data_IF_677391436432
#
_entry.id   IF_677391436432
#
_cell.length_a   1.000
_cell.length_b   1.000
_cell.length_c   1.000
_cell.angle_alpha   90.00
_cell.angle_beta   90.00
_cell.angle_gamma   90.00
#
_symmetry.space_group_name_H-M   'P 1'
#
loop_
_entity.id
_entity.type
_entity.pdbx_description
1 polymer ?
#
# COMPACT_ATOMS: atom_id res chain seq x y z
N UNK A 1 38.76 -8.10 26.62
CA UNK A 1 39.89 -7.55 26.12
C UNK A 1 40.84 -7.52 24.84
N UNK A 2 40.77 -6.63 23.75
CA UNK A 2 41.77 -6.58 22.86
C UNK A 2 42.70 -6.42 22.56
N UNK A 3 43.41 -7.21 21.94
CA UNK A 3 44.96 -6.91 21.29
C UNK A 3 45.17 -6.85 20.18
N UNK A 4 45.11 -6.07 19.84
CA UNK A 4 46.28 -5.74 18.48
C UNK A 4 47.44 -6.41 18.14
N UNK A 5 48.21 -6.16 16.62
CA UNK A 5 48.23 -5.83 15.42
C UNK A 5 49.16 -6.71 14.76
N UNK A 6 49.06 -5.82 13.69
CA UNK A 6 50.03 -6.28 12.11
C UNK A 6 51.35 -7.29 12.02
N UNK A 7 52.04 -7.20 11.02
CA UNK A 7 52.16 -6.65 9.69
C UNK A 7 52.73 -7.52 8.63
N UNK A 8 52.74 -6.87 7.45
CA UNK A 8 53.62 -6.79 6.29
C UNK A 8 54.11 -7.78 5.51
N UNK A 9 53.99 -8.10 4.09
CA UNK A 9 54.94 -8.32 3.15
C UNK A 9 54.65 -8.84 1.51
N UNK A 10 54.65 -7.84 0.58
CA UNK A 10 55.49 -8.60 -0.76
C UNK A 10 53.92 -9.00 -1.63
N UNK A 11 53.88 -8.68 -2.69
CA UNK A 11 55.29 -7.90 -3.78
C UNK A 11 54.21 -7.66 -5.22
N UNK A 12 54.79 -6.74 -6.03
CA UNK A 12 54.73 -5.44 -7.13
C UNK A 12 54.59 -7.03 -8.38
N UNK A 13 53.84 -6.35 -8.97
CA UNK A 13 53.69 -7.00 -10.51
C UNK A 13 52.81 -6.38 -10.95
N UNK A 14 53.46 -5.41 -12.52
CA UNK A 14 52.85 -4.83 -12.88
C UNK A 14 52.67 -5.33 -14.66
N UNK A 15 51.53 -5.73 -14.98
CA UNK A 15 50.77 -5.75 -16.62
C UNK A 15 50.05 -5.93 -17.43
N UNK A 16 50.16 -4.03 -17.82
CA UNK A 16 48.86 -4.05 -18.67
C UNK A 16 48.60 -5.23 -19.51
N UNK A 17 47.12 -5.45 -19.91
CA UNK A 17 46.58 -6.30 -21.09
C UNK A 17 45.31 -5.16 -20.71
N UNK A 18 44.91 -4.27 -21.60
CA UNK A 18 43.48 -3.40 -21.79
C UNK A 18 42.77 -4.82 -22.74
N UNK A 19 41.57 -4.96 -22.13
CA UNK A 19 40.24 -6.07 -22.88
C UNK A 19 39.72 -5.22 -22.48
N UNK A 20 38.94 -4.31 -23.08
CA UNK A 20 37.23 -4.01 -22.92
C UNK A 20 36.12 -4.26 -22.39
N UNK A 21 35.40 -4.17 -21.37
CA UNK A 21 34.61 -3.84 -20.79
C UNK A 21 34.45 -3.80 -19.21
N UNK A 22 34.60 -2.78 -18.78
CA UNK A 22 34.27 -2.51 -17.32
C UNK A 22 33.35 -1.21 -16.98
N UNK A 23 32.24 -1.61 -16.59
CA UNK A 23 30.84 -0.54 -15.68
C UNK A 23 30.49 -1.55 -14.77
N UNK A 24 31.43 -1.58 -13.65
CA UNK A 24 29.93 -1.61 -12.22
C UNK A 24 30.44 -0.03 -11.97
N UNK A 25 29.11 0.50 -11.88
CA UNK A 25 29.06 1.33 -11.32
C UNK A 25 27.66 1.86 -11.11
N UNK A 26 26.99 2.61 -10.39
CA UNK A 26 26.46 3.17 -9.85
C UNK A 26 24.41 3.01 -9.68
N UNK A 27 24.28 2.77 -8.98
CA UNK A 27 22.60 3.30 -8.61
C UNK A 27 22.12 4.44 -9.38
N UNK A 28 21.71 4.14 -10.51
CA UNK A 28 20.66 5.17 -11.05
C UNK A 28 19.40 5.63 -10.27
N UNK A 29 19.75 6.21 -9.18
CA UNK A 29 18.63 7.28 -8.42
C UNK A 29 17.87 8.02 -9.81
N UNK A 30 16.65 7.60 -10.49
CA UNK A 30 15.67 8.56 -11.26
C UNK A 30 15.02 9.16 -10.02
N UNK A 31 15.57 9.82 -8.98
CA UNK A 31 14.72 10.99 -8.56
C UNK A 31 14.45 12.14 -9.75
N UNK A 32 13.15 12.33 -9.95
CA UNK A 32 12.23 13.39 -9.80
C UNK A 32 11.17 13.19 -10.74
N UNK A 33 9.91 12.31 -10.28
CA UNK A 33 8.68 12.72 -10.33
C UNK A 33 8.33 11.81 -8.63
N UNK A 34 8.84 12.48 -7.65
CA UNK A 34 8.21 13.38 -6.79
C UNK A 34 7.99 14.52 -8.07
N UNK A 35 6.67 14.31 -8.57
CA UNK A 35 5.45 15.33 -8.46
C UNK A 35 5.09 15.18 -6.91
N UNK A 36 5.75 16.48 -6.41
CA UNK A 36 4.51 17.07 -5.91
C UNK A 36 3.77 17.46 -6.59
N UNK A 37 2.78 16.46 -7.08
CA UNK A 37 1.34 16.92 -6.52
C UNK A 37 0.90 17.87 -5.53
N UNK A 38 0.69 18.79 -5.64
CA UNK A 38 -0.19 19.28 -4.83
C UNK A 38 -1.53 18.78 -5.15
N UNK A 39 -1.52 17.84 -4.79
CA UNK A 39 -3.44 17.57 -4.59
C UNK A 39 -4.29 17.91 -3.94
N UNK A 40 -4.52 18.93 -4.98
CA UNK A 40 -5.58 19.35 -4.98
C UNK A 40 -6.71 18.54 -4.10
N UNK A 41 -6.71 17.98 -2.38
CA UNK A 41 -7.10 16.56 -2.14
C UNK A 41 -8.83 17.08 -2.25
N UNK A 42 -8.94 16.00 -3.96
CA UNK A 42 -10.34 15.88 -4.38
C UNK A 42 -10.93 15.00 -3.13
N UNK A 43 -11.58 15.49 -2.39
CA UNK A 43 -12.78 14.97 -1.58
C UNK A 43 -12.89 13.44 -1.77
N UNK A 44 -12.33 12.51 -1.15
CA UNK A 44 -12.63 11.01 -1.63
C UNK A 44 -13.66 10.79 -1.48
N UNK A 45 -14.83 10.76 -2.26
CA UNK A 45 -15.98 10.22 -1.71
C UNK A 45 -16.79 8.78 -2.51
N UNK A 46 -17.69 8.41 -1.72
CA UNK A 46 -17.94 7.14 -2.52
C UNK A 46 -18.95 7.48 -3.73
N UNK A 47 -19.77 6.60 -4.51
CA UNK A 47 -20.89 7.43 -4.96
C UNK A 47 -21.97 5.70 -5.42
N UNK A 48 -23.15 6.44 -5.64
CA UNK A 48 -23.72 5.02 -5.92
C UNK A 48 -23.70 3.62 -6.49
N UNK A 49 -22.68 4.04 -7.72
CA UNK A 49 -21.90 3.34 -8.61
C UNK A 49 -21.09 2.38 -7.89
N UNK A 50 -19.72 3.35 -7.18
CA UNK A 50 -19.03 2.10 -5.99
C UNK A 50 -20.18 0.95 -5.44
N UNK A 51 -20.80 1.63 -4.87
CA UNK A 51 -21.61 0.83 -3.84
C UNK A 51 -22.75 -0.23 -4.89
N UNK A 52 -23.12 0.15 -5.16
CA UNK A 52 -23.82 -1.48 -6.44
C UNK A 52 -22.91 -2.20 -6.92
N UNK A 53 -21.27 -2.27 -7.22
CA UNK A 53 -20.51 -3.02 -7.68
C UNK A 53 -19.78 -3.91 -6.34
N UNK A 54 -20.04 -3.77 -5.63
CA UNK A 54 -19.43 -4.25 -4.30
C UNK A 54 -20.77 -5.23 -4.55
N UNK A 55 -19.78 -6.61 -4.10
CA UNK A 55 -20.69 -7.94 -3.54
C UNK A 55 -20.08 -8.76 -2.95
N UNK A 56 -20.76 -9.47 -2.24
CA UNK A 56 -20.75 -10.34 -1.26
C UNK A 56 -19.26 -11.49 -1.84
N UNK A 57 -18.50 -11.57 -0.47
CA UNK A 57 -17.32 -12.59 -0.77
C UNK A 57 -16.28 -11.69 -1.48
N UNK A 58 -16.85 -10.52 -1.51
CA UNK A 58 -15.18 -9.72 -2.04
C UNK A 58 -14.38 -9.42 -0.94
N UNK A 59 -12.68 -9.32 -1.43
CA UNK A 59 -11.64 -8.93 -0.12
C UNK A 59 -11.77 -7.36 0.05
N UNK A 60 -11.58 -6.69 0.76
CA UNK A 60 -10.61 -5.08 1.32
C UNK A 60 -10.03 -4.84 0.07
N UNK A 61 -9.30 -5.61 -0.12
CA UNK A 61 -8.44 -5.15 -1.16
C UNK A 61 -9.24 -4.62 -2.81
N UNK A 62 -10.16 -6.25 -2.96
CA UNK A 62 -10.86 -5.76 -4.22
C UNK A 62 -11.87 -4.31 -4.05
N UNK A 63 -12.66 -4.34 -2.44
CA UNK A 63 -13.34 -3.62 -2.59
C UNK A 63 -12.72 -1.73 -2.63
N UNK A 64 -11.23 -1.90 -2.13
CA UNK A 64 -10.72 -0.70 -2.03
C UNK A 64 -9.91 -0.15 -3.27
N UNK A 65 -9.41 -1.07 -4.12
CA UNK A 65 -9.30 -1.14 -5.60
C UNK A 65 -10.41 -0.95 -6.88
N UNK A 66 -11.54 -1.17 -6.30
CA UNK A 66 -12.95 -0.91 -6.88
C UNK A 66 -13.77 1.06 -6.64
N UNK A 67 -13.50 1.20 -5.24
CA UNK A 67 -13.93 2.07 -5.02
C UNK A 67 -12.40 3.49 -5.52
N UNK A 68 -10.80 2.85 -5.61
CA UNK A 68 -10.45 3.81 -5.66
C UNK A 68 -9.23 4.61 -4.60
N UNK A 69 -9.95 4.09 -3.17
CA UNK A 69 -9.30 4.93 -1.69
C UNK A 69 -9.82 4.17 -0.76
N UNK A 70 -9.13 3.87 0.58
CA UNK A 70 -8.97 3.39 1.46
C UNK A 70 -10.61 4.02 2.12
N UNK A 71 -11.06 2.88 3.06
CA UNK A 71 -12.06 3.46 3.89
C UNK A 71 -11.38 3.16 5.41
N UNK A 72 -12.27 4.03 6.38
CA UNK A 72 -12.53 4.35 7.78
C UNK A 72 -12.14 3.10 8.62
N UNK A 73 -11.49 2.34 9.13
CA UNK A 73 -11.91 1.70 10.20
C UNK A 73 -12.79 1.90 11.29
N UNK A 74 -14.29 1.22 11.79
CA UNK A 74 -15.15 1.73 12.41
C UNK A 74 -14.92 0.62 14.02
N UNK A 75 -14.74 -0.69 13.45
CA UNK A 75 -14.60 -2.15 14.07
C UNK A 75 -13.92 -2.92 13.43
N UNK A 76 -13.11 -3.68 14.49
CA UNK A 76 -12.41 -4.75 14.62
C UNK A 76 -12.15 -5.69 15.81
N UNK A 77 -12.97 -6.68 15.61
CA UNK A 77 -13.12 -8.04 16.53
C UNK A 77 -12.83 -9.07 15.97
N UNK A 78 -12.38 -9.64 17.27
CA UNK A 78 -11.44 -10.98 16.91
C UNK A 78 -9.98 -11.09 16.76
N UNK A 79 -9.36 -11.70 16.37
CA UNK A 79 -8.12 -11.90 16.74
C UNK A 79 -7.64 -12.13 14.86
N UNK A 80 -6.22 -11.38 14.55
CA UNK A 80 -5.53 -11.04 13.40
C UNK A 80 -5.49 -11.94 12.72
N UNK A 81 -5.29 -12.54 12.04
CA UNK A 81 -4.92 -13.46 10.82
C UNK A 81 -6.24 -15.14 11.43
N UNK A 82 -7.17 -14.82 12.25
CA UNK A 82 -7.99 -16.07 12.34
C UNK A 82 -9.28 -15.96 11.61
N UNK A 83 -10.27 -17.13 11.01
CA UNK A 83 -11.55 -17.06 10.45
C UNK A 83 -12.30 -16.64 11.61
N UNK A 84 -12.31 -15.67 12.10
CA UNK A 84 -13.38 -15.10 13.52
C UNK A 84 -13.01 -13.71 13.11
N UNK A 85 -12.44 -12.62 12.41
CA UNK A 85 -12.14 -12.08 12.60
C UNK A 85 -13.41 -11.05 11.58
N UNK A 86 -13.47 -9.87 12.64
CA UNK A 86 -15.10 -8.90 11.99
C UNK A 86 -14.47 -7.87 11.88
N UNK A 87 -14.28 -7.17 10.78
CA UNK A 87 -14.17 -5.38 10.66
C UNK A 87 -15.11 -4.94 9.92
N UNK A 88 -15.43 -3.54 10.35
CA UNK A 88 -16.45 -2.52 9.68
C UNK A 88 -15.85 -1.53 9.53
N UNK A 89 -15.51 -0.98 8.11
CA UNK A 89 -14.88 0.29 7.18
C UNK A 89 -16.45 1.12 6.35
N UNK A 90 -16.33 2.59 6.50
CA UNK A 90 -16.83 3.34 5.86
C UNK A 90 -15.73 4.10 4.98
N UNK A 91 -17.06 4.14 4.14
CA UNK A 91 -16.45 5.22 2.97
C UNK A 91 -17.80 6.55 3.40
N UNK A 92 -17.33 7.81 3.25
CA UNK A 92 -17.81 8.85 2.82
C UNK A 92 -18.75 9.50 1.55
N UNK A 93 -19.84 9.81 1.66
CA UNK A 93 -20.03 10.12 0.27
C UNK A 93 -19.84 11.58 0.20
N UNK A 94 -20.99 11.98 -1.09
CA UNK A 94 -20.42 13.72 -1.34
C UNK A 94 -21.03 14.51 -0.37
N UNK A 95 -22.64 13.72 -0.24
CA UNK A 95 -23.07 14.68 1.01
C UNK A 95 -22.45 14.49 2.69
N UNK A 96 -22.60 15.45 3.06
CA UNK A 96 -21.82 15.31 4.44
C UNK A 96 -22.60 13.97 5.52
N UNK A 97 -23.86 13.63 5.01
CA UNK A 97 -24.71 12.55 5.61
C UNK A 97 -24.84 11.29 5.23
N UNK A 98 -23.92 11.63 4.05
CA UNK A 98 -23.85 10.60 2.96
C UNK A 98 -23.13 8.98 3.13
N UNK A 99 -22.95 7.85 3.53
CA UNK A 99 -21.85 7.01 3.76
C UNK A 99 -22.23 5.40 2.89
N UNK A 100 -21.26 4.71 3.22
CA UNK A 100 -21.22 3.18 2.99
C UNK A 100 -20.75 2.79 3.97
N UNK A 101 -21.32 1.60 4.38
CA UNK A 101 -20.56 0.92 5.63
C UNK A 101 -20.73 -0.88 5.14
N UNK A 102 -19.14 -1.20 5.14
CA UNK A 102 -19.46 -2.68 4.67
C UNK A 102 -18.41 -3.56 6.33
N UNK A 103 -19.46 -4.52 5.85
CA UNK A 103 -18.77 -5.37 7.42
C UNK A 103 -17.89 -6.41 6.76
N UNK A 104 -17.00 -6.57 6.95
CA UNK A 104 -16.34 -8.17 6.55
C UNK A 104 -16.21 -9.12 7.81
N UNK A 105 -16.02 -10.44 7.02
CA UNK A 105 -15.72 -11.46 8.14
C UNK A 105 -15.15 -12.32 7.60
N UNK A 106 -13.97 -12.81 8.37
CA UNK A 106 -13.19 -13.43 7.81
C UNK A 106 -12.47 -12.76 6.50
N UNK A 107 -12.33 -11.23 6.48
CA UNK A 107 -11.45 -11.00 5.14
C UNK A 107 -12.34 -11.00 3.88
N UNK A 108 -13.96 -10.47 4.52
CA UNK A 108 -14.90 -10.89 3.01
C UNK A 108 -15.91 -9.83 3.73
N UNK A 109 -16.27 -9.45 2.67
CA UNK A 109 -17.65 -8.64 2.47
C UNK A 109 -18.84 -9.82 2.53
N UNK A 110 -19.75 -9.53 4.22
CA UNK A 110 -20.71 -10.09 4.80
C UNK A 110 -21.74 -9.31 4.20
N UNK A 111 -21.60 -8.33 4.44
CA UNK A 111 -22.85 -6.92 4.31
C UNK A 111 -22.66 -5.68 3.93
N UNK A 112 -23.59 -5.14 3.83
CA UNK A 112 -22.93 -3.49 3.27
C UNK A 112 -24.18 -3.05 3.41
N UNK A 113 -24.02 -1.75 3.98
CA UNK A 113 -25.58 -0.81 3.91
C UNK A 113 -24.95 0.88 3.56
N UNK A 114 -26.11 1.67 3.27
CA UNK A 114 -25.47 2.88 2.41
C UNK A 114 -26.90 4.01 3.21
N UNK A 115 -26.23 5.23 3.18
CA UNK A 115 -27.16 6.42 3.67
C UNK A 115 -26.94 7.37 2.28
N UNK A 116 -28.08 7.72 1.53
CA UNK A 116 -27.58 8.97 1.07
C UNK A 116 -26.65 9.54 -0.43
N UNK A 117 -26.16 8.06 -0.63
CA UNK A 117 -25.20 7.98 -1.60
C UNK A 117 -26.26 8.35 -2.69
N UNK A 118 -25.73 9.36 -3.71
CA UNK A 118 -25.81 9.22 -5.26
C UNK A 118 -25.02 9.14 -6.17
#
# INVERSE_FOLDING_TARGET
MMKKSALILGSLCIGFSMTACDQKKEVKKKTAMSSTITENKKQETININHFSNINEGMTYLEVKDLIGFEGDLLIEEGEEHSTRIKQIFAWKGNDPKSFAEITFLDGKVHSKTQQGLS
#
